data_IF_981551079550
#
_entry.id   IF_981551079550
#
_cell.length_a   1.000
_cell.length_b   1.000
_cell.length_c   1.000
_cell.angle_alpha   90.00
_cell.angle_beta   90.00
_cell.angle_gamma   90.00
#
_symmetry.space_group_name_H-M   'P 1'
#
loop_
_entity.id
_entity.type
_entity.pdbx_description
1 polymer ?
#
# COMPACT_ATOMS: atom_id res chain seq x y z
N UNK A 1 11.33 -30.29 -52.42
CA UNK A 1 10.58 -29.00 -51.75
C UNK A 1 11.05 -28.64 -50.20
N UNK A 2 11.30 -27.14 -50.16
CA UNK A 2 12.27 -26.99 -49.26
C UNK A 2 11.68 -25.49 -48.82
N UNK A 3 11.49 -25.99 -47.42
CA UNK A 3 10.29 -25.55 -46.34
C UNK A 3 10.94 -25.04 -44.97
N UNK A 4 11.17 -23.56 -44.99
CA UNK A 4 11.08 -22.94 -43.90
C UNK A 4 12.04 -22.99 -42.98
N UNK A 5 12.33 -21.89 -42.25
CA UNK A 5 12.83 -21.16 -40.91
C UNK A 5 14.38 -20.80 -40.83
N UNK A 6 14.64 -19.65 -41.57
CA UNK A 6 15.69 -19.26 -41.15
C UNK A 6 15.67 -17.83 -40.18
N UNK A 7 15.99 -18.40 -39.10
CA UNK A 7 16.39 -17.63 -37.93
C UNK A 7 17.13 -16.12 -38.29
N UNK A 8 16.73 -14.72 -38.11
CA UNK A 8 17.67 -14.01 -37.07
C UNK A 8 16.72 -12.66 -36.98
N UNK A 9 16.28 -12.93 -35.69
CA UNK A 9 15.47 -11.55 -35.28
C UNK A 9 17.13 -10.26 -35.33
N UNK A 10 16.47 -9.49 -36.02
CA UNK A 10 17.47 -8.71 -36.31
C UNK A 10 17.09 -7.42 -35.13
N UNK A 11 17.66 -7.29 -33.84
CA UNK A 11 17.63 -6.49 -33.21
C UNK A 11 18.37 -5.14 -33.35
N UNK A 12 17.89 -4.04 -33.40
CA UNK A 12 18.67 -2.76 -33.38
C UNK A 12 18.70 -1.88 -34.32
N UNK A 13 17.42 -1.28 -34.40
CA UNK A 13 17.27 -0.28 -34.75
C UNK A 13 17.30 0.98 -34.36
N UNK A 14 18.19 1.50 -33.52
CA UNK A 14 18.37 2.82 -32.92
C UNK A 14 18.60 3.67 -33.47
N UNK A 15 17.72 4.09 -34.45
CA UNK A 15 17.61 5.56 -35.25
C UNK A 15 17.02 6.88 -34.59
N UNK A 16 17.76 7.29 -33.59
CA UNK A 16 17.27 8.43 -32.81
C UNK A 16 18.19 9.63 -33.71
N UNK A 17 17.35 10.57 -34.53
CA UNK A 17 17.63 12.08 -35.09
C UNK A 17 18.26 13.01 -33.92
N UNK A 18 19.26 13.12 -34.38
CA UNK A 18 19.79 14.84 -34.13
C UNK A 18 18.37 15.75 -34.20
N UNK A 19 18.09 16.40 -32.49
CA UNK A 19 17.51 17.55 -32.44
C UNK A 19 16.83 17.76 -31.15
N UNK A 20 17.33 18.50 -30.57
CA UNK A 20 16.99 19.26 -29.23
C UNK A 20 17.21 19.19 -27.89
N UNK A 21 18.30 19.69 -27.56
CA UNK A 21 18.25 19.94 -26.08
C UNK A 21 17.14 20.87 -25.53
N UNK A 22 16.53 19.95 -24.51
CA UNK A 22 15.93 19.98 -23.14
C UNK A 22 15.64 19.03 -22.42
N UNK A 23 16.75 19.12 -21.27
CA UNK A 23 17.13 18.70 -20.50
C UNK A 23 15.91 19.51 -19.31
N UNK A 24 14.48 18.83 -18.79
CA UNK A 24 14.03 19.43 -18.07
C UNK A 24 13.88 18.21 -17.09
N UNK A 25 14.47 18.27 -15.99
CA UNK A 25 15.02 17.10 -14.84
C UNK A 25 13.26 17.30 -14.17
N UNK A 26 12.08 15.99 -14.71
CA UNK A 26 11.25 15.69 -13.83
C UNK A 26 11.60 14.55 -12.37
N UNK A 27 11.62 16.00 -11.66
CA UNK A 27 11.44 15.23 -10.33
C UNK A 27 9.78 16.39 -9.79
N UNK A 28 9.21 15.69 -9.02
CA UNK A 28 9.09 14.91 -8.08
C UNK A 28 7.88 14.62 -7.58
N UNK A 29 7.32 13.60 -7.55
CA UNK A 29 6.11 12.87 -6.91
C UNK A 29 6.28 10.99 -7.19
N UNK A 30 7.79 10.86 -7.63
CA UNK A 30 7.49 9.04 -7.11
C UNK A 30 7.49 8.81 -5.98
N UNK A 31 6.67 8.18 -4.95
CA UNK A 31 6.14 7.40 -4.27
C UNK A 31 7.43 6.20 -4.77
N UNK A 32 8.25 5.76 -3.78
CA UNK A 32 8.84 4.53 -3.94
C UNK A 32 8.37 3.22 -4.59
N UNK A 33 8.87 2.65 -5.26
CA UNK A 33 8.24 1.48 -6.32
C UNK A 33 7.74 0.47 -5.41
N UNK A 34 6.97 0.16 -4.98
CA UNK A 34 6.56 -1.28 -4.26
C UNK A 34 7.76 -2.64 -3.97
N UNK A 35 8.68 -2.66 -4.95
CA UNK A 35 9.67 -3.35 -5.04
C UNK A 35 11.02 -3.17 -3.49
N UNK A 36 10.93 -1.83 -3.69
CA UNK A 36 11.66 -0.86 -2.31
C UNK A 36 11.54 -1.58 -1.10
N UNK A 37 10.65 -2.18 -0.96
CA UNK A 37 10.19 -2.63 0.40
C UNK A 37 10.00 -4.10 0.78
N UNK A 38 9.74 -4.52 -0.49
CA UNK A 38 10.08 -5.95 -0.86
C UNK A 38 11.39 -6.91 -0.26
N UNK A 39 12.35 -6.30 0.10
CA UNK A 39 13.76 -6.43 0.18
C UNK A 39 14.10 -5.60 1.46
N UNK A 40 13.25 -4.84 2.27
CA UNK A 40 13.42 -4.37 3.98
C UNK A 40 12.62 -4.99 4.73
N UNK A 41 13.63 -5.53 6.29
CA UNK A 41 13.05 -5.78 6.95
C UNK A 41 11.98 -5.16 7.81
N UNK A 42 10.74 -5.66 8.19
CA UNK A 42 9.77 -4.84 8.92
C UNK A 42 10.54 -4.15 10.35
N UNK A 43 10.18 -3.17 10.46
CA UNK A 43 10.05 -2.77 11.80
C UNK A 43 9.31 -3.15 13.12
N UNK A 44 8.24 -3.36 11.94
CA UNK A 44 7.27 -3.88 13.12
C UNK A 44 5.79 -4.69 12.68
N UNK A 45 5.08 -4.97 13.41
CA UNK A 45 4.18 -6.09 13.18
C UNK A 45 2.86 -5.49 13.58
N UNK A 46 1.78 -5.63 12.68
CA UNK A 46 0.51 -4.99 13.41
C UNK A 46 -0.91 -6.13 13.27
N UNK A 47 -1.52 -6.43 14.10
CA UNK A 47 -2.77 -6.79 14.24
C UNK A 47 -3.74 -6.14 14.72
N UNK A 48 -4.19 -6.10 13.92
CA UNK A 48 -6.24 -5.21 14.26
C UNK A 48 -7.25 -5.85 13.69
N UNK A 49 -8.17 -5.62 14.71
CA UNK A 49 -9.89 -5.37 13.80
C UNK A 49 -10.59 -4.53 13.86
N UNK A 50 -11.46 -4.60 12.83
CA UNK A 50 -12.34 -3.04 12.43
C UNK A 50 -13.85 -3.67 12.02
N UNK A 51 -14.72 -2.32 12.60
CA UNK A 51 -16.10 -2.94 12.34
C UNK A 51 -16.28 -1.51 11.28
N UNK A 52 -16.74 -2.25 10.41
CA UNK A 52 -17.62 -1.38 9.23
C UNK A 52 -18.74 -1.34 8.94
N UNK A 53 -19.31 -0.16 9.39
CA UNK A 53 -20.66 0.43 9.49
C UNK A 53 -21.13 0.95 7.93
N UNK A 54 -21.97 0.45 7.30
CA UNK A 54 -22.67 0.82 5.75
C UNK A 54 -24.02 0.89 5.80
N UNK A 55 -24.65 2.08 6.24
CA UNK A 55 -26.29 1.83 5.65
C UNK A 55 -26.79 3.67 5.14
N UNK A 56 -25.60 4.55 5.84
CA UNK A 56 -26.09 5.98 5.19
C UNK A 56 -24.82 7.17 5.03
N UNK A 57 -23.97 6.14 6.07
CA UNK A 57 -22.47 6.80 5.56
C UNK A 57 -21.53 5.63 5.75
N UNK A 58 -20.31 5.76 5.22
CA UNK A 58 -19.41 4.43 5.91
C UNK A 58 -18.34 5.20 6.36
N UNK A 59 -18.17 4.32 8.06
CA UNK A 59 -16.96 4.65 9.07
C UNK A 59 -16.55 3.24 9.13
N UNK A 60 -15.69 3.38 9.62
CA UNK A 60 -14.44 2.13 10.34
C UNK A 60 -14.22 2.88 11.80
N UNK A 61 -14.30 1.89 12.31
CA UNK A 61 -13.82 1.76 13.76
C UNK A 61 -13.09 0.83 14.18
N UNK A 62 -12.05 0.43 15.12
CA UNK A 62 -11.10 -0.27 15.05
C UNK A 62 -10.61 -0.35 16.45
N UNK A 63 -9.80 -1.70 16.95
CA UNK A 63 -8.64 -1.27 17.46
C UNK A 63 -7.39 -2.35 17.16
N UNK A 64 -6.19 -2.06 17.70
CA UNK A 64 -5.13 -2.87 16.86
C UNK A 64 -3.61 -3.04 17.92
N UNK A 65 -2.86 -3.81 17.62
CA UNK A 65 -1.60 -3.42 18.42
C UNK A 65 -0.34 -3.84 17.77
N UNK A 66 0.88 -3.12 17.39
CA UNK A 66 1.84 -2.60 17.19
C UNK A 66 2.79 -3.47 17.97
N UNK A 67 3.49 -4.67 17.32
CA UNK A 67 4.82 -4.85 17.82
C UNK A 67 5.74 -4.36 17.30
N UNK A 68 6.43 -3.62 18.59
CA UNK A 68 7.58 -2.89 18.10
C UNK A 68 9.23 -3.09 18.85
N UNK A 69 10.59 -3.10 18.32
CA UNK A 69 10.99 -3.59 19.01
C UNK A 69 10.91 -4.69 20.45
N UNK A 70 10.06 -5.87 20.09
CA UNK A 70 9.99 -6.61 20.97
C UNK A 70 8.79 -5.89 22.42
N UNK A 71 8.27 -4.46 22.22
CA UNK A 71 7.20 -3.89 22.84
C UNK A 71 5.64 -4.04 22.26
N UNK A 72 4.80 -4.29 22.84
CA UNK A 72 3.60 -3.91 22.34
C UNK A 72 2.93 -2.73 22.64
N UNK A 73 2.47 -2.05 21.62
CA UNK A 73 1.55 -0.54 21.31
C UNK A 73 -0.01 -0.75 21.26
N UNK A 74 -0.57 -0.59 21.69
CA UNK A 74 -2.30 -0.51 22.18
C UNK A 74 -2.61 0.56 20.51
N UNK A 75 -3.32 0.35 19.79
CA UNK A 75 -3.79 1.87 19.39
C UNK A 75 -5.17 1.41 18.68
N UNK A 76 -5.79 2.95 18.54
CA UNK A 76 -7.24 2.47 18.01
C UNK A 76 -7.12 2.77 16.64
N UNK A 77 -7.86 2.34 15.94
CA UNK A 77 -7.76 3.15 14.26
C UNK A 77 -9.65 3.17 14.00
N UNK A 78 -9.65 4.43 13.13
CA UNK A 78 -10.57 5.01 11.81
C UNK A 78 -10.59 5.40 10.81
N UNK A 79 -11.42 5.33 9.65
CA UNK A 79 -11.45 5.93 8.47
C UNK A 79 -12.65 6.28 8.57
N UNK A 80 -12.75 7.03 6.87
CA UNK A 80 -13.95 7.01 6.42
C UNK A 80 -13.84 5.99 5.08
N UNK A 81 -14.44 4.38 5.40
CA UNK A 81 -14.73 4.11 4.09
C UNK A 81 -15.71 4.07 3.22
N UNK A 82 -15.58 2.89 2.22
CA UNK A 82 -16.67 2.63 1.39
C UNK A 82 -16.71 1.29 1.76
N UNK A 83 -17.52 1.48 2.45
CA UNK A 83 -18.48 0.00 3.36
C UNK A 83 -18.98 -1.09 2.45
N UNK A 84 -19.01 -2.43 3.23
CA UNK A 84 -19.51 -3.24 2.25
C UNK A 84 -21.37 -2.83 2.03
N UNK A 85 -22.03 -4.03 2.37
CA UNK A 85 -23.77 -4.03 3.13
C UNK A 85 -23.66 -4.67 4.39
N UNK A 86 -23.77 -3.70 5.26
CA UNK A 86 -24.99 -3.66 6.59
C UNK A 86 -23.15 -3.42 7.36
N UNK A 87 -23.47 -3.80 8.72
CA UNK A 87 -22.16 -3.99 9.61
C UNK A 87 -21.51 -5.63 9.41
N UNK A 88 -19.95 -5.27 9.23
CA UNK A 88 -19.27 -6.43 9.27
C UNK A 88 -17.74 -6.19 10.41
N UNK A 89 -17.00 -7.10 10.23
CA UNK A 89 -16.03 -7.22 11.01
C UNK A 89 -14.87 -7.77 10.51
N UNK A 90 -14.20 -7.08 10.43
CA UNK A 90 -12.34 -7.08 9.70
C UNK A 90 -11.10 -7.66 10.44
N UNK A 91 -10.76 -8.74 9.89
CA UNK A 91 -9.36 -8.89 10.64
C UNK A 91 -8.50 -8.81 9.81
N UNK A 92 -7.51 -7.70 9.90
CA UNK A 92 -6.31 -7.52 9.28
C UNK A 92 -4.63 -8.00 10.10
N UNK A 93 -4.03 -8.19 9.65
CA UNK A 93 -2.69 -7.45 9.80
C UNK A 93 -1.47 -7.50 8.91
N UNK A 94 -0.17 -7.15 9.40
CA UNK A 94 0.18 -6.20 8.36
C UNK A 94 2.00 -6.24 9.13
N UNK A 95 2.46 -5.36 8.11
CA UNK A 95 4.25 -5.04 8.66
C UNK A 95 4.00 -3.56 8.34
N UNK A 96 4.94 -2.79 9.13
CA UNK A 96 5.38 -1.44 9.12
C UNK A 96 6.92 -1.59 9.27
N UNK A 97 7.20 -0.29 8.16
CA UNK A 97 8.45 0.12 7.38
C UNK A 97 9.04 1.27 8.00
N UNK A 98 10.22 1.59 7.96
CA UNK A 98 10.66 3.01 8.22
C UNK A 98 10.24 3.68 9.71
N UNK A 99 9.81 2.86 10.72
CA UNK A 99 9.53 3.13 12.07
C UNK A 99 10.62 3.01 12.74
N UNK A 100 11.22 4.30 13.08
CA UNK A 100 12.75 4.76 13.82
C UNK A 100 12.30 4.82 15.05
N UNK A 101 11.38 5.89 15.48
CA UNK A 101 10.89 5.88 17.05
C UNK A 101 9.02 5.63 16.54
N UNK A 102 9.09 5.19 18.17
CA UNK A 102 7.30 4.62 18.15
C UNK A 102 6.04 5.86 17.74
N UNK A 103 7.01 7.19 18.25
CA UNK A 103 5.71 8.47 18.26
C UNK A 103 5.48 9.01 16.90
N UNK A 104 6.68 8.22 16.02
CA UNK A 104 5.85 8.70 14.10
C UNK A 104 4.84 7.69 13.22
N UNK A 105 4.93 6.45 14.41
CA UNK A 105 3.62 5.49 14.46
C UNK A 105 1.66 6.32 14.02
N UNK A 106 1.77 7.20 15.16
CA UNK A 106 0.35 7.88 15.17
C UNK A 106 0.14 8.94 13.82
N UNK A 107 -1.09 8.75 13.61
CA UNK A 107 -1.27 9.65 12.07
C UNK A 107 -2.31 9.61 11.10
N UNK A 108 -2.52 10.09 10.31
CA UNK A 108 -3.14 9.55 8.71
C UNK A 108 -2.21 8.71 7.73
N UNK A 109 -3.03 8.24 8.04
CA UNK A 109 -2.27 7.04 6.60
C UNK A 109 -3.30 7.30 5.37
N UNK A 110 -2.82 7.98 4.13
CA UNK A 110 -3.13 7.16 2.96
C UNK A 110 -2.83 6.79 1.82
N UNK A 111 -4.16 6.32 1.04
CA UNK A 111 -3.35 5.00 0.32
C UNK A 111 -2.51 5.06 -0.59
N UNK A 112 -0.99 4.76 -0.96
CA UNK A 112 -0.08 4.71 -1.94
C UNK A 112 -0.69 3.88 -3.54
N UNK A 113 -1.11 4.97 -3.80
CA UNK A 113 -1.83 4.95 -5.38
C UNK A 113 -0.56 4.43 -6.33
N UNK A 114 0.20 3.49 -6.32
CA UNK A 114 1.23 3.84 -7.79
C UNK A 114 0.31 3.26 -8.83
N UNK A 115 0.57 3.58 -10.37
CA UNK A 115 -0.40 3.91 -10.50
C UNK A 115 -0.89 3.14 -11.90
N UNK A 116 -1.90 2.89 -12.64
CA UNK A 116 -2.64 2.06 -13.33
C UNK A 116 -2.15 1.05 -13.81
N UNK A 117 -0.34 0.70 -13.34
CA UNK A 117 0.37 0.05 -14.74
C UNK A 117 1.40 -1.43 -13.60
N UNK A 118 0.78 -1.19 -12.20
CA UNK A 118 0.49 -2.46 -11.33
C UNK A 118 -0.25 -3.79 -11.55
N UNK A 119 -0.28 -3.85 -13.07
CA UNK A 119 -1.60 -4.66 -13.40
C UNK A 119 -1.32 -6.19 -12.89
N UNK A 120 -2.53 -6.73 -12.02
CA UNK A 120 -2.40 -8.42 -11.73
C UNK A 120 -2.17 -8.83 -10.61
N UNK A 121 -1.16 -8.26 -9.83
CA UNK A 121 -0.80 -8.64 -8.52
C UNK A 121 -1.14 -8.34 -7.27
N UNK A 122 -1.90 -7.01 -6.96
CA UNK A 122 -2.24 -6.87 -5.84
C UNK A 122 -3.29 -7.70 -5.26
N UNK A 123 -3.03 -8.71 -4.62
CA UNK A 123 -3.80 -10.02 -3.95
C UNK A 123 -4.63 -9.78 -2.77
N UNK A 124 -4.76 -8.59 -2.65
CA UNK A 124 -5.63 -7.74 -1.33
C UNK A 124 -4.67 -7.31 -0.26
N UNK A 125 -3.55 -6.86 -0.30
CA UNK A 125 -2.76 -6.00 0.38
C UNK A 125 -2.99 -4.41 0.24
N UNK A 126 -2.99 -3.88 1.11
CA UNK A 126 -3.66 -2.23 1.15
C UNK A 126 -1.91 -1.90 1.43
N UNK A 127 -1.15 -0.84 0.59
CA UNK A 127 -0.17 -0.19 1.37
C UNK A 127 -0.43 1.27 1.48
N UNK A 128 -0.40 1.84 2.41
CA UNK A 128 -0.11 3.18 3.75
C UNK A 128 0.77 3.61 3.76
N UNK A 129 0.79 5.14 3.78
CA UNK A 129 1.99 6.32 4.28
C UNK A 129 1.29 7.11 5.24
N UNK A 130 2.02 7.38 6.17
CA UNK A 130 1.45 8.87 6.66
C UNK A 130 2.59 9.81 6.57
N UNK A 131 2.02 11.17 7.15
CA UNK A 131 3.13 11.86 7.07
C UNK A 131 4.48 12.04 7.90
N UNK A 132 4.86 11.12 8.50
CA UNK A 132 6.15 10.82 9.36
C UNK A 132 6.66 9.89 7.99
N UNK A 133 5.89 9.59 6.98
CA UNK A 133 7.00 8.49 6.04
C UNK A 133 6.69 7.15 6.72
N UNK A 134 6.40 6.50 7.63
CA UNK A 134 6.01 5.06 8.28
C UNK A 134 4.78 4.61 6.73
N UNK A 135 5.98 3.46 6.60
CA UNK A 135 4.75 2.75 5.61
C UNK A 135 3.99 1.48 6.31
N UNK A 136 3.07 1.30 5.78
CA UNK A 136 1.60 0.19 6.41
C UNK A 136 1.22 -0.84 5.25
N UNK A 137 1.79 -1.83 5.00
CA UNK A 137 1.54 -2.73 4.44
C UNK A 137 0.74 -3.76 5.21
N UNK A 138 -0.53 -3.97 4.88
CA UNK A 138 -1.95 -4.70 5.68
C UNK A 138 -2.42 -5.10 4.49
N UNK A 139 -3.14 -6.95 5.28
CA UNK A 139 -3.74 -7.65 4.45
C UNK A 139 -5.44 -7.86 5.18
N UNK A 140 -6.10 -8.24 4.66
CA UNK A 140 -6.86 -9.04 5.42
C UNK A 140 -6.91 -10.51 5.32
N UNK A 141 -7.44 -10.79 7.07
CA UNK A 141 -7.04 -12.47 7.09
C UNK A 141 -8.13 -13.26 6.02
N UNK A 142 -9.24 -12.97 6.29
CA UNK A 142 -10.19 -13.61 5.57
C UNK A 142 -10.32 -13.37 4.34
N UNK A 143 -10.69 -14.35 3.12
CA UNK A 143 -10.58 -15.21 2.05
C UNK A 143 -12.11 -14.39 1.62
N UNK A 144 -11.76 -13.16 0.44
CA UNK A 144 -13.45 -12.69 -0.16
C UNK A 144 -13.96 -11.22 1.23
N UNK A 145 -13.09 -11.20 1.89
CA UNK A 145 -13.35 -9.59 2.78
C UNK A 145 -12.13 -8.79 1.83
N UNK A 146 -12.62 -8.10 1.11
CA UNK A 146 -11.49 -7.19 0.42
C UNK A 146 -11.46 -5.59 1.28
N UNK A 147 -10.30 -5.57 1.69
CA UNK A 147 -10.21 -4.10 2.65
C UNK A 147 -10.13 -3.13 1.10
N UNK A 148 -11.26 -2.70 1.46
CA UNK A 148 -11.31 -0.71 0.74
C UNK A 148 -11.29 0.12 1.47
N UNK A 149 -9.97 0.52 1.32
CA UNK A 149 -9.94 2.10 1.70
C UNK A 149 -10.68 2.47 0.56
N UNK A 150 -11.68 3.52 1.13
CA UNK A 150 -12.41 4.43 -0.06
C UNK A 150 -11.53 5.23 -0.71
N UNK A 151 -12.04 6.97 -0.38
CA UNK A 151 -11.20 8.00 -1.10
C UNK A 151 -10.55 8.66 0.27
N UNK A 152 -10.35 8.07 1.82
CA UNK A 152 -9.97 9.20 2.85
C UNK A 152 -9.44 8.32 3.65
N UNK A 153 -8.12 8.32 3.80
CA UNK A 153 -7.24 8.15 4.93
C UNK A 153 -7.68 7.43 6.14
N UNK A 154 -6.92 6.19 6.28
CA UNK A 154 -6.65 5.66 8.00
C UNK A 154 -5.90 6.43 8.91
N UNK A 155 -7.29 6.63 9.95
CA UNK A 155 -6.45 7.58 11.46
C UNK A 155 -6.55 6.80 12.25
N UNK A 156 -4.79 6.54 12.51
CA UNK A 156 -3.95 5.85 14.42
C UNK A 156 -4.11 6.57 14.88
N UNK A 157 -4.38 6.35 16.21
CA UNK A 157 -4.21 7.02 17.60
C UNK A 157 -3.27 5.77 18.79
N UNK A 158 -2.52 6.26 19.31
CA UNK A 158 -2.20 5.33 20.63
C UNK A 158 -3.17 5.37 21.80
N UNK A 159 -3.23 4.18 22.50
CA UNK A 159 -3.93 4.29 23.66
C UNK A 159 -3.46 4.51 24.73
#
# INVERSE_FOLDING_TARGET
MTSRDTLRLHRRDCLILLGGTSLLSACSGGGMPPEAYEGMMPDGEIHMREFQAAYIGSGTAGKGTLLYRGQSYPFDVGGLGVGGVGLSEVEAEGWVYRLNNILHFPGAYGQLRYGFAAGQKSGGDLLLENESGVIMRVRAKREGLMLSLGADVMRIRMT
#
